data_IF_920304830107
#
_entry.id   IF_920304830107
#
_cell.length_a   1.000
_cell.length_b   1.000
_cell.length_c   1.000
_cell.angle_alpha   90.00
_cell.angle_beta   90.00
_cell.angle_gamma   90.00
#
_symmetry.space_group_name_H-M   'P 1'
#
loop_
_entity.id
_entity.type
_entity.pdbx_description
1 polymer ?
#
# COMPACT_ATOMS: atom_id res chain seq x y z
N UNK A 1 35.52 -18.95 -69.73
CA UNK A 1 35.91 -17.79 -69.68
C UNK A 1 34.73 -16.65 -68.84
N UNK A 2 34.31 -17.05 -68.36
CA UNK A 2 32.99 -16.58 -67.95
C UNK A 2 33.26 -15.32 -67.34
N UNK A 3 33.03 -13.73 -67.66
CA UNK A 3 33.73 -12.83 -66.69
C UNK A 3 31.77 -12.16 -66.13
N UNK A 4 31.50 -12.25 -64.87
CA UNK A 4 30.23 -12.07 -64.22
C UNK A 4 30.50 -10.81 -64.07
N UNK A 5 30.03 -9.73 -64.26
CA UNK A 5 29.97 -8.31 -64.26
C UNK A 5 29.23 -8.33 -62.99
N UNK A 6 29.57 -7.26 -61.81
CA UNK A 6 30.09 -6.59 -60.43
C UNK A 6 28.58 -5.91 -60.36
N UNK A 7 27.99 -6.33 -59.39
CA UNK A 7 26.44 -5.27 -59.52
C UNK A 7 26.44 -4.87 -57.64
N UNK A 8 26.93 -3.58 -57.53
CA UNK A 8 27.39 -3.03 -56.47
C UNK A 8 26.08 -2.18 -56.06
N UNK A 9 24.98 -2.94 -55.98
CA UNK A 9 23.52 -1.67 -55.13
C UNK A 9 23.65 -2.18 -54.16
N UNK A 10 24.51 -2.01 -52.85
CA UNK A 10 24.39 -1.91 -51.64
C UNK A 10 23.47 -0.66 -51.36
N UNK A 11 22.18 -0.42 -51.18
CA UNK A 11 21.48 0.53 -50.69
C UNK A 11 21.67 0.91 -49.09
N UNK A 12 22.87 1.44 -48.75
CA UNK A 12 23.38 1.97 -47.46
C UNK A 12 21.83 2.83 -46.96
N UNK A 13 20.73 2.46 -46.54
CA UNK A 13 19.86 2.92 -45.98
C UNK A 13 19.84 3.67 -44.28
N UNK A 14 20.80 4.51 -44.81
CA UNK A 14 21.44 5.50 -43.86
C UNK A 14 19.93 5.80 -42.86
N UNK A 15 20.07 5.23 -41.61
CA UNK A 15 19.37 5.65 -40.71
C UNK A 15 19.16 7.02 -40.17
N UNK A 16 18.84 8.01 -40.82
CA UNK A 16 19.06 9.29 -40.63
C UNK A 16 18.52 9.48 -38.91
N UNK A 17 19.57 9.49 -38.31
CA UNK A 17 18.82 9.80 -36.55
C UNK A 17 17.91 10.93 -36.54
N UNK A 18 16.48 10.76 -35.93
CA UNK A 18 15.62 11.71 -35.85
C UNK A 18 16.11 12.91 -35.45
N UNK A 19 15.62 13.67 -35.68
CA UNK A 19 16.26 14.93 -35.56
C UNK A 19 16.02 15.53 -34.13
N UNK A 20 16.56 16.10 -33.41
CA UNK A 20 16.85 16.13 -31.90
C UNK A 20 15.76 16.72 -31.62
N UNK A 21 14.91 17.89 -31.98
CA UNK A 21 13.62 18.67 -31.72
C UNK A 21 12.25 17.43 -31.76
N UNK A 22 12.47 16.69 -33.10
CA UNK A 22 11.38 15.83 -33.00
C UNK A 22 11.34 14.42 -31.62
N UNK A 23 12.89 14.04 -31.40
CA UNK A 23 13.18 13.38 -30.27
C UNK A 23 12.37 13.93 -28.72
N UNK A 24 13.07 15.26 -28.33
CA UNK A 24 12.10 16.01 -27.41
C UNK A 24 10.63 16.35 -27.39
N UNK A 25 10.18 16.69 -28.71
CA UNK A 25 8.70 16.67 -28.38
C UNK A 25 7.96 15.80 -28.38
N UNK A 26 8.45 14.00 -28.79
CA UNK A 26 7.98 12.89 -28.38
C UNK A 26 7.78 12.30 -27.18
N UNK A 27 9.41 12.15 -26.53
CA UNK A 27 9.30 12.37 -25.59
C UNK A 27 8.84 13.46 -24.08
N UNK A 28 8.57 13.91 -24.68
CA UNK A 28 7.30 14.82 -24.11
C UNK A 28 6.21 15.06 -23.28
N UNK A 29 5.86 14.83 -25.14
CA UNK A 29 4.18 14.10 -25.35
C UNK A 29 3.90 12.67 -24.20
N UNK A 30 5.57 11.40 -24.78
CA UNK A 30 5.20 10.43 -23.51
C UNK A 30 5.11 10.86 -22.21
N UNK A 31 6.13 11.63 -21.92
CA UNK A 31 6.06 12.00 -20.48
C UNK A 31 4.88 12.49 -19.74
N UNK A 32 4.17 13.20 -20.59
CA UNK A 32 2.88 14.06 -20.12
C UNK A 32 1.92 12.56 -20.11
N UNK A 33 1.86 11.62 -20.98
CA UNK A 33 0.70 10.36 -21.34
C UNK A 33 0.88 10.04 -19.72
N UNK A 34 2.06 9.42 -19.62
CA UNK A 34 2.78 8.89 -18.28
C UNK A 34 2.07 9.40 -17.28
N UNK A 35 2.69 10.83 -17.09
CA UNK A 35 2.05 11.48 -15.67
C UNK A 35 0.81 11.70 -15.37
N UNK A 36 -0.41 11.97 -16.83
CA UNK A 36 -1.62 11.78 -16.53
C UNK A 36 -2.44 10.24 -16.36
N UNK A 37 -1.98 9.50 -16.50
CA UNK A 37 -1.67 8.08 -16.68
C UNK A 37 -1.48 7.88 -14.74
N UNK A 38 -0.47 8.48 -14.57
CA UNK A 38 -0.19 8.18 -12.95
C UNK A 38 -0.80 8.76 -11.98
N UNK A 39 -1.35 10.25 -12.03
CA UNK A 39 -2.34 10.80 -11.22
C UNK A 39 -3.74 10.51 -11.65
N UNK A 40 -3.96 9.69 -12.53
CA UNK A 40 -5.34 9.03 -12.32
C UNK A 40 -5.44 7.35 -11.92
N UNK A 41 -4.22 6.83 -12.12
CA UNK A 41 -4.14 5.65 -11.49
C UNK A 41 -4.20 6.10 -9.28
N UNK A 42 -3.74 6.99 -9.59
CA UNK A 42 -3.86 7.27 -7.54
C UNK A 42 -5.21 7.44 -7.70
N UNK A 43 -5.57 8.24 -8.16
CA UNK A 43 -7.57 9.16 -8.14
C UNK A 43 -8.02 7.47 -7.95
N UNK A 44 -7.97 6.68 -9.24
CA UNK A 44 -8.74 5.29 -9.32
C UNK A 44 -8.25 4.16 -8.51
N UNK A 45 -6.90 4.01 -7.58
CA UNK A 45 -6.78 3.80 -6.34
C UNK A 45 -7.50 3.93 -5.79
N UNK A 46 -7.81 5.14 -5.04
CA UNK A 46 -8.45 5.76 -4.06
C UNK A 46 -10.21 5.60 -4.08
N UNK A 47 -10.50 5.97 -5.57
CA UNK A 47 -11.98 5.41 -5.60
C UNK A 47 -12.00 3.95 -5.25
N UNK A 48 -10.98 2.86 -5.90
CA UNK A 48 -11.52 1.64 -5.43
C UNK A 48 -11.55 1.01 -4.03
N UNK A 49 -11.07 1.60 -3.35
CA UNK A 49 -10.74 1.31 -1.78
C UNK A 49 -12.36 2.25 -0.60
N UNK A 50 -12.73 3.03 -1.29
CA UNK A 50 -14.12 3.58 -1.06
C UNK A 50 -15.06 2.60 -1.76
N UNK A 51 -14.94 2.52 -3.05
CA UNK A 51 -15.89 1.45 -3.56
C UNK A 51 -16.19 0.21 -2.32
N UNK A 52 -14.48 -0.63 -1.98
CA UNK A 52 -14.86 -1.75 -1.49
C UNK A 52 -15.84 -1.38 -0.07
N UNK A 53 -15.32 -0.42 0.59
CA UNK A 53 -15.68 -0.28 1.97
C UNK A 53 -17.04 -0.05 1.82
N UNK A 54 -17.62 0.90 0.88
CA UNK A 54 -19.17 0.66 0.37
C UNK A 54 -19.55 -0.74 0.42
N UNK A 55 -18.94 -1.68 -0.58
CA UNK A 55 -19.55 -2.71 -1.11
C UNK A 55 -19.56 -3.54 0.28
N UNK A 56 -18.64 -3.23 1.55
CA UNK A 56 -18.98 -4.62 2.15
C UNK A 56 -19.80 -3.81 3.62
N UNK A 57 -20.14 -2.65 3.71
CA UNK A 57 -21.26 -1.93 4.20
C UNK A 57 -22.56 -2.57 3.47
N UNK A 58 -22.44 -2.36 2.40
CA UNK A 58 -23.89 -2.70 1.86
C UNK A 58 -24.04 -3.99 2.08
N UNK A 59 -22.98 -5.20 1.98
CA UNK A 59 -23.55 -6.60 1.63
C UNK A 59 -23.48 -7.29 3.17
N UNK A 60 -22.89 -5.98 4.49
CA UNK A 60 -23.32 -6.22 5.58
C UNK A 60 -24.69 -5.85 5.96
N UNK A 61 -25.04 -4.73 5.57
CA UNK A 61 -26.87 -4.29 5.59
C UNK A 61 -27.48 -5.25 5.27
N UNK A 62 -27.58 -6.15 3.53
CA UNK A 62 -28.32 -6.79 3.37
C UNK A 62 -28.07 -8.30 4.14
N UNK A 63 -27.01 -8.86 4.80
CA UNK A 63 -27.02 -9.89 5.70
C UNK A 63 -27.96 -9.50 6.94
N UNK A 64 -27.83 -8.41 7.25
CA UNK A 64 -28.72 -8.26 8.75
C UNK A 64 -30.39 -8.02 8.86
N UNK A 65 -30.62 -7.10 7.08
CA UNK A 65 -31.71 -7.72 6.88
C UNK A 65 -32.33 -9.21 6.27
N UNK A 66 -31.89 -9.84 5.72
CA UNK A 66 -31.83 -11.36 5.68
C UNK A 66 -32.08 -11.72 6.98
N UNK A 67 -31.23 -11.31 8.30
CA UNK A 67 -31.49 -12.13 9.57
C UNK A 67 -32.66 -11.90 10.03
N UNK A 68 -33.16 -10.27 10.09
CA UNK A 68 -34.53 -9.71 10.92
C UNK A 68 -35.29 -10.55 10.47
N UNK A 69 -36.04 -11.25 11.29
CA UNK A 69 -37.02 -11.92 11.73
C UNK A 69 -38.28 -10.91 10.87
N UNK A 70 -38.93 -11.59 9.91
CA UNK A 70 -39.96 -10.93 9.46
C UNK A 70 -41.44 -10.55 10.16
N UNK A 71 -41.68 -9.83 10.70
CA UNK A 71 -42.56 -8.94 11.82
C UNK A 71 -43.72 -10.41 11.44
N UNK A 72 -43.94 -11.57 11.89
CA UNK A 72 -45.11 -12.16 12.05
C UNK A 72 -46.10 -11.94 11.40
N UNK A 73 -47.06 -11.93 10.43
CA UNK A 73 -48.46 -12.04 10.04
C UNK A 73 -48.94 -12.51 11.24
N UNK A 74 -49.62 -11.53 12.21
CA UNK A 74 -50.72 -11.96 13.23
C UNK A 74 -51.87 -13.19 12.24
N UNK A 75 -51.71 -14.53 12.26
CA UNK A 75 -52.97 -14.97 11.74
C UNK A 75 -53.97 -14.58 12.63
N UNK A 76 -55.07 -13.88 11.23
CA UNK A 76 -56.26 -13.35 12.01
C UNK A 76 -57.57 -14.06 12.91
N UNK A 77 -56.82 -14.95 14.78
CA UNK A 77 -57.96 -15.53 15.28
C UNK A 77 -59.06 -15.09 15.24
N UNK A 78 -60.24 -15.39 14.50
CA UNK A 78 -61.22 -15.99 14.54
C UNK A 78 -62.55 -14.72 15.76
N UNK A 79 -63.09 -13.78 14.88
CA UNK A 79 -64.35 -13.62 15.56
C UNK A 79 -65.45 -13.97 14.76
N UNK A 80 -66.12 -14.79 15.66
CA UNK A 80 -67.58 -15.18 15.58
C UNK A 80 -68.25 -15.22 16.34
N UNK A 81 -69.95 -15.37 16.48
CA UNK A 81 -70.58 -14.21 16.17
C UNK A 81 -71.60 -13.84 17.27
N UNK A 82 -71.94 -12.63 18.12
CA UNK A 82 -73.29 -12.81 18.33
C UNK A 82 -73.79 -11.23 18.72
N UNK A 83 -74.63 -10.71 18.29
CA UNK A 83 -75.40 -8.54 18.61
C UNK A 83 -75.94 -8.59 17.19
N UNK A 84 -77.42 -9.24 17.02
CA UNK A 84 -78.36 -8.49 15.92
C UNK A 84 -79.07 -7.36 16.50
N UNK A 85 -78.80 -6.72 15.94
CA UNK A 85 -80.40 -5.40 14.98
C UNK A 85 -79.71 -4.67 14.29
N UNK A 86 -80.25 -4.72 13.37
CA UNK A 86 -81.06 -4.10 12.12
C UNK A 86 -80.86 -2.24 12.33
N UNK A 87 -80.33 -1.56 10.60
CA UNK A 87 -80.61 -1.56 9.58
C UNK A 87 -80.15 -1.34 8.15
N UNK A 88 -80.04 -1.47 7.45
CA UNK A 88 -79.93 -1.01 6.24
C UNK A 88 -79.08 0.63 5.87
N UNK A 89 -78.22 0.59 4.71
CA UNK A 89 -78.47 1.17 3.15
C UNK A 89 -77.21 1.87 3.03
N UNK A 90 -76.43 1.74 2.29
CA UNK A 90 -75.68 1.69 0.91
C UNK A 90 -74.63 2.72 0.75
N UNK A 91 -73.50 2.36 -0.25
CA UNK A 91 -72.93 3.77 -0.99
C UNK A 91 -71.78 4.32 -0.37
N UNK A 92 -70.58 3.99 -0.42
CA UNK A 92 -69.64 4.38 -1.53
C UNK A 92 -69.26 5.89 -2.19
N UNK A 93 -68.07 6.32 -2.71
CA UNK A 93 -67.25 6.89 -1.91
C UNK A 93 -67.46 8.98 -2.82
N UNK A 94 -66.47 9.27 -3.44
CA UNK A 94 -64.98 9.62 -2.39
C UNK A 94 -64.77 11.16 -2.15
N UNK A 95 -63.46 11.58 -1.29
CA UNK A 95 -62.68 12.91 -1.62
C UNK A 95 -62.60 13.04 -0.40
N UNK A 96 -60.95 12.85 -0.36
CA UNK A 96 -59.98 13.98 0.35
C UNK A 96 -58.60 14.17 -0.21
N UNK A 97 -58.66 14.54 -1.82
CA UNK A 97 -56.97 15.23 -1.72
C UNK A 97 -56.32 16.15 -0.40
N UNK A 98 -55.15 15.33 -0.42
CA UNK A 98 -54.41 15.77 0.94
C UNK A 98 -53.00 16.44 -0.28
N UNK A 99 -52.90 17.75 -0.34
CA UNK A 99 -51.54 17.60 -1.16
C UNK A 99 -50.20 16.94 -0.43
N UNK A 100 -49.41 16.11 -1.54
CA UNK A 100 -48.22 15.85 -1.09
C UNK A 100 -47.36 16.75 -1.54
N UNK A 101 -46.89 17.56 -0.67
CA UNK A 101 -45.93 18.49 -0.01
C UNK A 101 -44.14 17.40 -0.63
N UNK A 102 -43.87 17.56 -2.03
CA UNK A 102 -42.79 17.08 -2.55
C UNK A 102 -41.38 17.15 -1.13
N UNK A 103 -40.70 16.31 -0.45
CA UNK A 103 -39.97 16.08 0.34
C UNK A 103 -38.13 15.97 -0.34
N UNK A 104 -37.79 15.86 0.19
CA UNK A 104 -36.21 15.82 -0.63
C UNK A 104 -35.68 14.73 -1.06
N UNK A 105 -35.55 14.44 -2.58
CA UNK A 105 -34.70 13.07 -2.65
C UNK A 105 -34.29 12.25 -1.34
N UNK A 106 -34.78 11.27 -1.20
CA UNK A 106 -34.07 10.04 -0.94
C UNK A 106 -33.24 9.72 -1.48
N UNK A 107 -31.88 10.16 -1.27
CA UNK A 107 -30.63 9.42 -1.00
C UNK A 107 -30.61 8.20 -1.07
N UNK A 108 -31.04 7.87 -2.28
CA UNK A 108 -31.38 5.96 -2.91
C UNK A 108 -29.68 5.71 -2.31
N UNK A 109 -29.40 5.11 -1.56
CA UNK A 109 -28.33 4.29 -1.04
C UNK A 109 -27.67 3.05 -2.57
N UNK A 110 -26.27 3.46 -3.06
CA UNK A 110 -26.49 2.18 -4.05
C UNK A 110 -26.36 0.60 -3.86
N UNK A 111 -27.29 0.48 -4.65
CA UNK A 111 -27.13 -1.31 -4.52
C UNK A 111 -25.62 -2.20 -4.60
N UNK A 112 -26.03 -3.02 -3.69
CA UNK A 112 -24.86 -4.31 -3.98
C UNK A 112 -24.48 -4.29 -5.63
N UNK A 113 -25.21 -4.86 -6.78
CA UNK A 113 -24.79 -4.81 -7.88
C UNK A 113 -24.43 -3.79 -8.52
N UNK A 114 -24.77 -2.89 -8.77
CA UNK A 114 -23.81 -1.05 -9.31
C UNK A 114 -22.80 -1.37 -8.24
N UNK A 115 -22.71 -1.78 -6.84
CA UNK A 115 -21.48 -1.09 -6.64
C UNK A 115 -20.03 -2.39 -6.89
N UNK A 116 -20.89 -3.45 -7.28
CA UNK A 116 -19.83 -4.61 -8.06
C UNK A 116 -19.65 -3.95 -9.38
N UNK A 117 -20.39 -3.82 -9.91
CA UNK A 117 -20.21 -3.38 -11.50
C UNK A 117 -19.05 -1.80 -11.34
N UNK A 118 -19.53 -0.88 -10.63
CA UNK A 118 -18.15 0.13 -10.48
C UNK A 118 -17.04 -0.48 -9.89
N UNK A 119 -16.75 -1.45 -9.17
CA UNK A 119 -15.55 -2.16 -8.56
C UNK A 119 -14.68 -2.85 -9.82
N UNK A 120 -15.64 -3.35 -11.11
CA UNK A 120 -15.04 -4.02 -11.96
C UNK A 120 -14.48 -2.76 -13.14
N UNK A 121 -15.31 -2.10 -13.68
CA UNK A 121 -14.85 -0.47 -14.33
C UNK A 121 -13.60 0.07 -13.54
N UNK A 122 -13.57 0.23 -12.73
CA UNK A 122 -12.66 0.73 -11.76
C UNK A 122 -11.09 -0.09 -11.76
N UNK A 123 -11.68 -1.26 -11.40
CA UNK A 123 -10.45 -2.32 -11.95
C UNK A 123 -9.69 -2.60 -13.68
N UNK A 124 -10.90 -2.49 -14.53
CA UNK A 124 -10.04 -2.10 -16.15
C UNK A 124 -9.76 -1.10 -15.96
N UNK A 125 -9.89 0.07 -15.41
CA UNK A 125 -9.25 1.59 -15.87
C UNK A 125 -8.28 1.51 -14.95
N UNK A 126 -7.77 0.61 -13.61
CA UNK A 126 -6.44 0.85 -12.83
C UNK A 126 -5.68 0.05 -13.95
N UNK A 127 -5.80 -1.16 -14.37
CA UNK A 127 -5.61 -2.27 -15.37
C UNK A 127 -4.81 -1.28 -16.87
N UNK A 128 -5.58 -0.60 -17.10
CA UNK A 128 -5.26 0.06 -18.45
C UNK A 128 -4.33 1.33 -18.04
N UNK A 129 -4.45 2.00 -17.02
CA UNK A 129 -3.07 3.13 -17.09
C UNK A 129 -2.07 2.78 -16.37
N UNK A 130 -2.08 1.36 -15.17
CA UNK A 130 -0.67 1.05 -14.73
C UNK A 130 0.28 0.81 -15.62
N UNK A 131 0.24 0.45 -17.03
CA UNK A 131 1.77 0.45 -17.73
C UNK A 131 1.77 1.91 -18.47
N UNK A 132 1.32 2.66 -18.34
CA UNK A 132 2.01 3.82 -19.10
C UNK A 132 2.17 4.88 -17.83
N UNK A 133 1.75 5.09 -16.64
CA UNK A 133 2.29 5.30 -15.13
C UNK A 133 3.64 4.46 -14.77
N UNK A 134 3.72 3.29 -14.90
CA UNK A 134 5.10 2.41 -14.80
C UNK A 134 6.03 3.45 -15.89
N UNK A 135 6.13 3.26 -16.74
CA UNK A 135 6.73 4.61 -17.41
C UNK A 135 7.29 6.05 -17.19
N UNK A 136 6.41 6.37 -16.29
CA UNK A 136 6.79 7.46 -15.92
C UNK A 136 8.18 8.02 -15.85
N UNK A 137 8.92 7.27 -14.68
CA UNK A 137 10.14 7.26 -14.58
C UNK A 137 11.09 7.54 -15.52
N UNK A 138 11.12 6.65 -16.29
CA UNK A 138 11.81 6.34 -17.70
C UNK A 138 11.69 7.38 -18.71
N UNK A 139 10.80 7.80 -19.06
CA UNK A 139 10.32 9.20 -20.05
C UNK A 139 10.77 10.67 -19.06
N UNK A 140 10.53 10.74 -17.84
CA UNK A 140 11.13 11.69 -17.53
C UNK A 140 12.95 11.99 -17.13
N UNK A 141 13.62 10.53 -17.12
CA UNK A 141 15.18 10.63 -17.15
C UNK A 141 15.55 10.93 -18.57
N UNK A 142 14.97 10.21 -19.48
CA UNK A 142 14.70 10.56 -20.90
C UNK A 142 14.82 11.87 -21.44
N UNK A 143 13.85 12.65 -21.16
CA UNK A 143 13.38 13.89 -21.18
C UNK A 143 14.26 14.78 -20.35
N UNK A 144 14.96 14.53 -19.29
CA UNK A 144 16.20 15.25 -18.52
C UNK A 144 17.30 15.08 -19.22
N UNK A 145 17.99 13.82 -19.77
CA UNK A 145 19.22 13.56 -20.72
C UNK A 145 19.05 14.29 -21.88
N UNK A 146 18.22 14.15 -22.98
CA UNK A 146 17.60 15.01 -24.19
C UNK A 146 17.97 16.53 -23.99
N UNK A 147 17.45 17.04 -22.88
CA UNK A 147 17.81 18.59 -22.48
C UNK A 147 19.03 19.25 -21.86
N UNK A 148 19.46 17.85 -20.87
CA UNK A 148 21.13 18.15 -20.68
C UNK A 148 22.35 18.00 -21.54
N UNK A 149 21.57 17.54 -22.80
CA UNK A 149 22.81 16.83 -23.89
C UNK A 149 22.19 18.02 -25.40
N UNK A 150 20.78 18.26 -25.25
CA UNK A 150 20.47 19.00 -26.36
C UNK A 150 20.67 20.24 -26.31
N UNK A 151 21.47 21.39 -26.68
CA UNK A 151 21.26 22.71 -27.12
C UNK A 151 21.58 23.62 -25.81
N UNK A 152 22.32 24.90 -25.36
CA UNK A 152 21.99 25.75 -24.92
C UNK A 152 21.06 25.89 -24.84
N UNK A 153 20.12 26.16 -23.81
CA UNK A 153 18.06 26.58 -23.60
C UNK A 153 18.73 28.01 -23.56
N UNK A 154 18.10 28.81 -24.01
CA UNK A 154 18.16 29.94 -23.71
C UNK A 154 18.19 30.66 -22.21
N UNK A 155 17.75 30.15 -20.97
CA UNK A 155 18.67 30.27 -19.70
C UNK A 155 19.65 30.58 -19.28
N UNK A 156 20.95 30.00 -19.93
CA UNK A 156 22.09 30.03 -20.05
C UNK A 156 22.59 31.36 -20.87
N UNK A 157 21.68 31.91 -21.42
CA UNK A 157 22.16 33.43 -22.40
C UNK A 157 21.48 34.59 -21.60
N UNK A 158 20.59 34.43 -21.03
CA UNK A 158 19.83 35.75 -19.96
C UNK A 158 20.34 35.99 -18.95
N UNK A 159 21.72 35.97 -19.03
CA UNK A 159 22.50 36.39 -17.76
C UNK A 159 22.38 38.30 -17.82
N UNK A 160 21.72 38.96 -18.95
CA UNK A 160 22.27 40.50 -19.01
C UNK A 160 20.58 41.01 -18.57
N UNK A 161 20.95 42.25 -18.02
CA UNK A 161 20.68 43.52 -17.23
C UNK A 161 19.75 42.78 -16.16
N UNK A 162 19.97 43.81 -14.74
CA UNK A 162 20.06 43.28 -13.37
C UNK A 162 18.82 44.01 -13.22
N UNK A 163 18.28 43.31 -12.06
CA UNK A 163 16.47 43.90 -11.20
C UNK A 163 15.43 42.61 -11.58
N UNK A 164 15.97 41.69 -12.06
CA UNK A 164 14.73 40.02 -12.53
C UNK A 164 15.42 39.33 -11.58
N UNK A 165 14.62 38.45 -10.79
CA UNK A 165 14.91 36.97 -10.81
C UNK A 165 15.74 36.18 -11.92
N UNK A 166 16.64 36.11 -12.10
CA UNK A 166 16.95 35.51 -13.60
C UNK A 166 16.97 34.01 -13.14
N UNK A 167 16.10 33.79 -14.63
CA UNK A 167 15.39 32.35 -14.75
C UNK A 167 16.28 31.40 -14.68
N UNK A 168 17.61 31.48 -14.63
CA UNK A 168 19.02 30.48 -14.52
C UNK A 168 18.51 30.00 -12.93
N UNK A 169 18.36 31.22 -12.16
CA UNK A 169 18.83 30.43 -10.45
C UNK A 169 17.52 29.96 -10.24
N UNK A 170 16.00 30.30 -11.11
CA UNK A 170 14.52 29.28 -10.99
C UNK A 170 14.61 28.19 -11.27
N UNK A 171 15.80 27.98 -12.20
CA UNK A 171 15.77 26.71 -12.94
C UNK A 171 16.67 25.83 -12.37
N UNK A 172 17.93 26.69 -11.76
CA UNK A 172 19.00 25.81 -11.20
C UNK A 172 18.45 25.24 -9.09
N UNK A 173 17.48 26.19 -8.71
CA UNK A 173 16.73 25.94 -7.38
C UNK A 173 15.68 25.04 -7.79
N UNK A 174 15.26 24.61 -8.82
CA UNK A 174 14.26 23.29 -9.00
C UNK A 174 15.12 22.15 -9.47
N UNK A 175 16.40 22.27 -10.33
CA UNK A 175 16.56 20.88 -10.33
C UNK A 175 17.35 20.30 -9.02
N UNK A 176 17.52 20.95 -8.22
CA UNK A 176 18.24 20.86 -6.55
C UNK A 176 17.39 20.40 -6.00
N UNK A 177 15.74 21.00 -6.25
CA UNK A 177 14.52 20.12 -5.33
C UNK A 177 14.26 19.29 -6.16
N UNK A 178 14.42 18.96 -7.17
CA UNK A 178 13.69 17.40 -7.51
C UNK A 178 15.13 16.46 -7.29
N UNK A 179 16.66 16.93 -7.54
CA UNK A 179 17.40 16.12 -6.68
C UNK A 179 17.28 15.58 -5.32
N UNK A 180 16.89 16.58 -4.22
CA UNK A 180 16.74 16.53 -2.99
C UNK A 180 15.38 15.15 -2.82
N UNK A 181 14.41 15.30 -3.92
CA UNK A 181 13.05 14.81 -3.67
C UNK A 181 13.26 13.30 -4.09
N UNK A 182 13.98 13.13 -5.32
CA UNK A 182 14.60 11.69 -5.87
C UNK A 182 15.23 11.20 -4.42
N UNK A 183 16.25 11.79 -3.93
CA UNK A 183 16.74 11.18 -3.19
C UNK A 183 15.99 10.71 -1.75
N UNK A 184 15.09 11.24 -1.37
CA UNK A 184 14.20 11.26 -0.04
C UNK A 184 13.43 10.16 -0.64
N UNK A 185 12.64 10.55 -1.68
CA UNK A 185 11.85 8.97 -2.43
C UNK A 185 12.92 7.75 -2.18
N UNK A 186 13.90 7.61 -2.30
CA UNK A 186 14.50 6.94 -2.35
C UNK A 186 15.00 6.03 -1.24
N UNK A 187 15.37 6.85 -0.39
CA UNK A 187 15.94 6.53 1.06
C UNK A 187 14.36 6.36 2.15
N UNK A 188 12.84 6.82 1.64
CA UNK A 188 11.74 6.17 2.30
C UNK A 188 11.44 5.23 1.61
N UNK A 189 11.66 4.55 0.41
CA UNK A 189 11.39 3.24 -0.30
C UNK A 189 12.16 2.18 0.06
N UNK A 190 13.89 2.34 0.62
CA UNK A 190 14.31 1.74 0.99
C UNK A 190 14.02 1.27 2.52
N UNK A 191 13.68 2.58 3.56
CA UNK A 191 13.21 2.17 4.59
C UNK A 191 11.89 1.38 4.85
N UNK A 192 10.75 2.03 4.04
CA UNK A 192 9.60 1.05 4.07
C UNK A 192 10.08 -0.29 4.20
N UNK A 193 10.74 -0.70 2.83
CA UNK A 193 11.13 -2.06 2.45
C UNK A 193 11.56 -2.85 3.81
N UNK A 194 12.47 -2.11 4.41
CA UNK A 194 13.30 -3.17 5.84
C UNK A 194 12.26 -3.15 6.69
N UNK A 195 11.39 -1.97 7.21
CA UNK A 195 10.32 -2.28 7.82
C UNK A 195 9.46 -3.17 7.69
N UNK A 196 8.72 -3.39 6.28
CA UNK A 196 7.75 -4.81 5.76
C UNK A 196 8.30 -5.36 5.94
N UNK A 197 10.26 -5.99 5.98
CA UNK A 197 10.59 -7.24 6.02
C UNK A 197 10.39 -7.42 7.59
N UNK A 198 10.72 -6.42 8.59
CA UNK A 198 10.82 -6.06 9.98
C UNK A 198 9.37 -6.56 10.60
N UNK A 199 8.50 -6.07 9.67
CA UNK A 199 6.65 -6.74 10.08
C UNK A 199 6.44 -8.23 9.26
N UNK A 200 6.67 -9.06 8.76
CA UNK A 200 6.96 -10.18 8.50
C UNK A 200 7.70 -10.98 9.31
N UNK A 201 8.28 -10.65 9.83
CA UNK A 201 9.66 -11.59 10.44
C UNK A 201 9.01 -11.61 12.28
N UNK A 202 8.66 -9.94 12.60
CA UNK A 202 8.30 -10.21 14.11
C UNK A 202 6.79 -11.06 14.20
N UNK A 203 5.83 -10.85 13.12
CA UNK A 203 4.42 -11.57 12.77
C UNK A 203 4.65 -13.15 12.78
N UNK A 204 5.90 -13.38 12.50
CA UNK A 204 5.81 -14.98 12.22
C UNK A 204 6.80 -15.44 13.42
N UNK A 205 7.60 -14.40 14.06
CA UNK A 205 8.36 -14.74 15.37
C UNK A 205 6.67 -15.01 16.64
N UNK A 206 6.35 -13.82 16.27
CA UNK A 206 4.49 -14.01 17.34
C UNK A 206 3.99 -15.25 17.30
N UNK A 207 3.59 -15.36 16.20
CA UNK A 207 3.11 -16.51 15.42
C UNK A 207 3.42 -18.14 16.27
N UNK A 208 4.85 -18.39 16.23
CA UNK A 208 5.74 -19.47 16.77
C UNK A 208 5.60 -19.65 17.80
N UNK A 209 6.09 -18.08 18.88
CA UNK A 209 5.66 -17.64 20.21
C UNK A 209 4.47 -18.55 20.67
N UNK A 210 3.66 -18.07 20.11
CA UNK A 210 2.38 -18.76 20.56
C UNK A 210 1.97 -20.22 20.46
N UNK A 211 2.43 -20.77 19.56
CA UNK A 211 2.50 -22.13 18.85
C UNK A 211 3.34 -22.99 20.61
N UNK A 212 4.46 -21.93 20.54
CA UNK A 212 5.33 -22.86 21.89
C UNK A 212 4.62 -22.77 23.13
N UNK A 213 3.75 -21.18 23.31
CA UNK A 213 2.99 -21.13 24.65
C UNK A 213 1.68 -22.09 24.42
N UNK A 214 1.01 -22.51 23.42
CA UNK A 214 -0.16 -23.31 23.35
C UNK A 214 -0.09 -25.23 24.22
N UNK A 215 1.33 -25.54 23.55
CA UNK A 215 1.84 -26.35 23.65
C UNK A 215 2.45 -26.70 25.15
N UNK A 216 2.81 -25.90 25.58
CA UNK A 216 3.26 -25.74 27.37
C UNK A 216 1.91 -25.50 27.56
N UNK A 217 1.41 -24.94 27.51
CA UNK A 217 0.02 -24.67 28.66
C UNK A 217 -0.79 -25.97 28.53
N UNK A 218 -0.90 -27.01 27.28
CA UNK A 218 -1.39 -28.35 27.15
C UNK A 218 -0.14 -29.06 28.45
N UNK A 219 1.10 -28.28 28.49
CA UNK A 219 1.57 -29.63 29.46
C UNK A 219 1.84 -28.89 30.79
N UNK A 220 1.33 -27.60 31.19
CA UNK A 220 1.67 -27.04 32.52
C UNK A 220 0.16 -25.97 33.19
N UNK A 221 -1.06 -26.61 32.54
CA UNK A 221 -1.68 -25.72 32.77
C UNK A 221 -2.51 -26.54 34.43
N UNK A 222 -2.82 -25.45 35.36
CA UNK A 222 -3.10 -25.77 36.21
C UNK A 222 -4.66 -26.18 36.46
N UNK A 223 -5.53 -26.44 35.04
CA UNK A 223 -6.85 -26.41 34.91
C UNK A 223 -6.98 -27.98 34.55
N UNK A 224 -5.53 -28.86 34.35
CA UNK A 224 -5.45 -30.02 33.72
C UNK A 224 -6.11 -30.71 35.20
N UNK A 225 -6.88 -31.98 34.49
CA UNK A 225 -7.31 -32.55 36.10
C UNK A 225 -6.43 -33.61 36.50
N UNK A 226 -6.16 -33.79 37.95
CA UNK A 226 -4.82 -34.24 38.44
C UNK A 226 -4.89 -35.72 37.56
N UNK A 227 -5.41 -35.92 37.48
CA UNK A 227 -5.53 -37.44 36.48
C UNK A 227 -5.22 -37.83 34.96
N UNK A 228 -5.28 -36.76 34.15
CA UNK A 228 -4.73 -36.76 33.31
C UNK A 228 -3.15 -36.02 33.52
N UNK A 229 -2.70 -35.73 34.17
CA UNK A 229 -1.44 -35.25 34.71
C UNK A 229 -0.27 -36.85 35.17
N UNK A 230 -1.15 -37.42 35.73
CA UNK A 230 -0.54 -38.63 36.53
C UNK A 230 -0.91 -40.00 35.18
N UNK A 231 -2.03 -39.86 34.38
CA UNK A 231 -1.62 -40.54 33.26
C UNK A 231 -1.43 -40.63 32.22
N UNK A 232 -0.83 -39.42 31.87
CA UNK A 232 -0.45 -38.85 30.75
C UNK A 232 1.27 -39.93 30.43
N UNK A 233 1.52 -40.54 29.39
CA UNK A 233 2.58 -40.94 28.83
C UNK A 233 3.70 -40.07 29.14
N UNK A 234 5.02 -40.24 29.72
CA UNK A 234 5.82 -39.53 29.89
C UNK A 234 6.43 -39.06 28.63
N UNK A 235 6.69 -40.04 27.54
CA UNK A 235 7.12 -39.93 26.42
C UNK A 235 6.13 -38.71 25.76
N UNK A 236 4.95 -39.07 25.57
CA UNK A 236 4.26 -37.47 24.83
C UNK A 236 4.51 -36.33 25.57
N UNK A 237 4.52 -36.53 27.08
CA UNK A 237 5.05 -34.96 27.37
C UNK A 237 6.03 -34.78 26.93
N UNK A 238 7.41 -35.53 27.06
CA UNK A 238 8.99 -35.31 26.73
C UNK A 238 8.67 -34.41 24.97
N UNK A 239 7.87 -35.41 24.26
CA UNK A 239 7.78 -34.68 23.01
C UNK A 239 7.20 -33.13 22.46
N UNK A 240 5.94 -33.16 23.22
CA UNK A 240 5.46 -31.90 23.46
C UNK A 240 6.44 -30.36 24.16
N UNK A 241 7.09 -30.86 25.43
CA UNK A 241 8.26 -30.18 25.52
C UNK A 241 9.24 -29.82 24.54
N UNK A 242 9.68 -30.57 23.40
CA UNK A 242 10.62 -30.54 22.81
C UNK A 242 10.10 -30.39 21.44
N UNK A 243 8.95 -29.99 20.92
CA UNK A 243 8.43 -29.39 20.48
C UNK A 243 7.98 -27.90 20.22
N UNK A 244 7.77 -27.75 21.42
CA UNK A 244 7.61 -26.13 22.28
C UNK A 244 9.30 -25.67 22.31
N UNK A 245 9.87 -26.27 22.51
CA UNK A 245 11.53 -26.02 22.39
C UNK A 245 11.63 -25.85 20.81
N UNK A 246 11.18 -26.16 19.93
CA UNK A 246 11.82 -26.17 18.43
C UNK A 246 10.68 -24.64 17.86
N UNK A 247 9.59 -24.65 18.19
CA UNK A 247 9.04 -23.27 18.02
C UNK A 247 9.52 -22.32 18.71
N UNK A 248 9.76 -22.37 20.29
CA UNK A 248 10.72 -21.20 20.48
C UNK A 248 11.64 -20.94 19.61
N UNK A 249 12.73 -21.48 19.07
CA UNK A 249 13.73 -21.84 18.45
C UNK A 249 13.59 -20.77 17.47
N UNK A 250 12.58 -21.20 16.48
CA UNK A 250 11.68 -20.73 14.99
C UNK A 250 11.43 -19.26 15.45
N UNK A 251 10.43 -18.75 16.41
CA UNK A 251 10.75 -17.53 17.12
C UNK A 251 11.74 -16.79 17.01
N UNK A 252 12.70 -17.44 18.01
CA UNK A 252 13.70 -16.55 18.22
C UNK A 252 14.56 -16.15 16.70
N UNK A 253 14.64 -17.37 15.70
CA UNK A 253 15.23 -16.36 14.57
C UNK A 253 14.78 -15.45 14.23
N UNK A 254 13.27 -15.93 13.80
CA UNK A 254 12.14 -14.65 13.54
C UNK A 254 12.56 -13.23 13.83
N UNK A 255 12.25 -13.26 15.44
CA UNK A 255 13.02 -12.10 15.76
C UNK A 255 14.13 -11.69 15.83
N UNK A 256 15.33 -11.99 15.32
CA UNK A 256 16.51 -11.64 15.31
C UNK A 256 16.60 -11.12 14.11
N UNK A 257 16.04 -11.97 12.92
CA UNK A 257 16.20 -11.31 11.61
C UNK A 257 15.00 -10.13 11.58
N UNK A 258 14.01 -9.59 12.19
CA UNK A 258 13.41 -8.59 12.78
C UNK A 258 14.38 -7.22 13.02
N UNK A 259 14.82 -7.60 14.36
CA UNK A 259 16.00 -7.01 14.55
C UNK A 259 17.04 -6.23 14.00
N UNK A 260 17.57 -7.57 12.97
CA UNK A 260 18.57 -7.00 11.72
C UNK A 260 17.97 -6.53 11.25
N UNK A 261 17.09 -6.47 10.34
CA UNK A 261 16.12 -5.37 9.74
C UNK A 261 15.85 -4.03 10.11
N UNK A 262 15.62 -3.82 11.03
CA UNK A 262 15.45 -2.37 11.98
C UNK A 262 16.78 -1.47 12.41
N UNK A 263 17.77 -2.58 12.38
CA UNK A 263 19.16 -2.02 13.30
C UNK A 263 19.51 -1.00 12.14
N UNK A 264 19.33 -0.74 11.01
CA UNK A 264 19.45 0.67 10.19
C UNK A 264 19.18 1.64 10.64
N UNK A 265 17.99 1.82 11.15
CA UNK A 265 16.59 2.41 11.38
C UNK A 265 15.90 2.73 12.54
N UNK A 266 16.90 2.89 13.68
CA UNK A 266 16.79 2.96 14.89
C UNK A 266 16.69 4.23 15.52
N UNK A 267 17.15 4.86 14.76
CA UNK A 267 16.75 6.41 14.92
C UNK A 267 15.11 6.91 14.82
N UNK A 268 14.56 5.83 14.12
CA UNK A 268 13.12 5.93 13.99
C UNK A 268 12.36 5.15 15.33
N UNK A 269 12.64 5.04 16.37
CA UNK A 269 12.41 4.51 17.54
C UNK A 269 12.52 5.39 18.38
N UNK A 270 11.45 5.21 19.22
CA UNK A 270 11.35 5.99 20.57
C UNK A 270 12.44 5.15 21.68
N UNK A 271 12.68 5.51 22.69
CA UNK A 271 13.57 5.39 23.77
C UNK A 271 12.51 4.04 24.42
N UNK A 272 11.37 4.02 24.65
CA UNK A 272 10.52 3.08 25.15
C UNK A 272 10.40 1.84 24.10
N UNK A 273 10.64 2.08 22.90
CA UNK A 273 10.13 0.83 22.22
C UNK A 273 12.06 0.13 21.92
N UNK A 274 12.67 1.11 21.88
CA UNK A 274 14.12 0.51 21.73
C UNK A 274 14.54 -0.57 23.11
N UNK A 275 14.16 0.51 24.31
CA UNK A 275 14.32 -0.78 25.38
C UNK A 275 13.35 -1.66 25.42
N UNK A 276 11.77 -1.95 25.28
CA UNK A 276 11.29 -3.30 24.63
C UNK A 276 12.21 -4.19 24.04
N UNK A 277 13.19 -3.46 22.96
CA UNK A 277 13.67 -4.57 21.45
C UNK A 277 15.32 -4.69 22.21
N UNK A 278 15.45 -4.05 23.40
CA UNK A 278 17.17 -4.42 24.29
C UNK A 278 16.51 -5.69 25.03
N UNK A 279 15.45 -5.46 25.96
CA UNK A 279 14.68 -6.40 26.88
C UNK A 279 14.49 -7.26 26.52
N UNK A 280 13.79 -7.15 25.01
CA UNK A 280 13.75 -8.46 24.47
C UNK A 280 14.69 -9.80 23.96
N UNK A 281 15.63 -8.97 23.33
CA UNK A 281 17.07 -9.15 23.09
C UNK A 281 17.79 -9.61 24.37
N UNK A 282 17.35 -9.30 25.36
CA UNK A 282 18.51 -9.57 26.18
C UNK A 282 17.85 -11.44 27.39
N UNK A 283 16.57 -11.21 27.07
CA UNK A 283 15.56 -12.01 27.41
C UNK A 283 15.23 -13.30 26.56
N UNK A 284 15.67 -13.34 25.56
CA UNK A 284 14.90 -13.81 24.50
C UNK A 284 14.06 -14.80 24.12
N UNK A 285 13.90 -15.47 23.20
CA UNK A 285 12.38 -15.98 22.85
C UNK A 285 12.87 -17.55 23.40
N UNK A 286 13.51 -17.83 24.70
CA UNK A 286 13.84 -19.34 24.37
C UNK A 286 13.44 -20.07 25.89
N UNK A 287 12.21 -19.45 26.71
CA UNK A 287 11.81 -20.19 27.80
C UNK A 287 11.37 -21.53 27.57
N UNK A 288 10.87 -21.75 26.58
CA UNK A 288 10.20 -22.69 26.14
C UNK A 288 11.59 -24.38 25.79
N UNK A 289 12.63 -23.64 25.84
CA UNK A 289 14.17 -24.27 25.40
C UNK A 289 14.32 -24.72 26.98
N UNK A 290 14.62 -23.64 27.74
CA UNK A 290 14.64 -23.93 29.07
C UNK A 290 14.34 -24.71 29.89
N UNK A 291 12.56 -24.52 29.55
CA UNK A 291 12.05 -25.42 30.35
C UNK A 291 12.02 -27.23 30.00
N UNK A 292 12.04 -27.08 28.67
CA UNK A 292 12.53 -28.67 27.99
C UNK A 292 13.91 -29.21 28.51
N UNK A 293 15.06 -28.24 28.68
CA UNK A 293 15.83 -28.07 29.71
C UNK A 293 15.92 -28.72 31.12
N UNK A 294 15.41 -27.97 31.32
CA UNK A 294 14.64 -28.08 33.16
C UNK A 294 14.15 -29.62 33.54
N UNK A 295 13.29 -29.90 33.02
CA UNK A 295 12.39 -31.04 32.41
C UNK A 295 13.08 -32.44 32.17
N UNK A 296 13.88 -32.18 31.10
CA UNK A 296 14.85 -33.59 30.85
C UNK A 296 16.07 -33.80 30.67
N UNK A 297 16.82 -32.31 30.84
CA UNK A 297 17.95 -32.20 30.64
C UNK A 297 19.03 -32.74 31.49
N UNK A 298 18.92 -34.02 32.29
CA UNK A 298 19.61 -35.15 33.00
C UNK A 298 20.13 -34.31 34.13
N UNK A 299 20.01 -33.22 34.78
CA UNK A 299 20.90 -32.72 35.98
C UNK A 299 19.81 -33.04 37.49
N UNK A 300 19.99 -33.92 38.06
CA UNK A 300 19.26 -34.47 39.52
C UNK A 300 18.04 -33.84 39.53
N UNK A 301 17.06 -34.06 39.72
CA UNK A 301 15.48 -33.98 40.24
C UNK A 301 15.62 -33.74 42.19
N UNK A 302 16.22 -32.08 42.20
CA UNK A 302 16.37 -31.53 43.61
C UNK A 302 15.35 -31.40 43.72
N UNK A 303 14.47 -30.60 45.02
CA UNK A 303 13.14 -29.66 45.15
C UNK A 303 13.18 -28.28 44.73
N UNK A 304 12.15 -27.96 44.30
CA UNK A 304 12.24 -26.80 43.29
C UNK A 304 12.01 -26.57 41.93
N UNK A 305 11.81 -27.62 41.76
CA UNK A 305 11.68 -27.87 39.49
C UNK A 305 10.63 -27.08 39.69
N UNK A 306 9.04 -27.31 40.37
CA UNK A 306 7.87 -27.14 40.17
C UNK A 306 7.44 -25.80 40.09
N UNK A 307 8.01 -24.96 41.51
CA UNK A 307 8.45 -23.30 41.39
C UNK A 307 9.29 -22.54 40.39
N UNK A 308 10.42 -23.25 39.80
CA UNK A 308 10.96 -22.78 38.90
C UNK A 308 10.31 -22.96 37.23
N UNK A 309 9.55 -24.60 37.40
CA UNK A 309 8.48 -24.45 36.13
C UNK A 309 7.85 -23.13 36.15
N UNK A 310 7.19 -22.73 37.12
CA UNK A 310 5.78 -22.24 37.44
C UNK A 310 6.28 -20.55 37.24
N UNK A 311 7.49 -20.20 37.54
CA UNK A 311 8.40 -18.87 37.45
C UNK A 311 8.52 -18.63 35.89
N UNK A 312 9.08 -19.56 35.38
CA UNK A 312 9.40 -19.65 33.57
C UNK A 312 7.99 -19.81 32.89
N UNK A 313 7.16 -20.72 33.54
CA UNK A 313 6.15 -20.12 32.40
C UNK A 313 5.15 -18.58 32.71
N UNK A 314 5.50 -17.98 33.86
CA UNK A 314 5.20 -16.39 34.33
C UNK A 314 5.97 -15.49 33.19
N UNK A 315 7.61 -16.13 33.39
CA UNK A 315 8.39 -15.38 32.52
C UNK A 315 8.03 -15.21 31.15
N UNK A 316 7.40 -16.42 30.42
CA UNK A 316 6.68 -16.78 29.06
C UNK A 316 5.89 -15.46 28.85
N UNK A 317 4.74 -15.51 29.84
CA UNK A 317 3.94 -14.91 29.74
C UNK A 317 4.31 -13.14 29.13
N UNK A 318 5.40 -12.92 30.17
CA UNK A 318 5.66 -11.52 30.25
C UNK A 318 6.72 -10.93 29.11
N UNK A 319 7.74 -11.99 28.27
CA UNK A 319 8.20 -12.54 27.21
C UNK A 319 7.25 -11.75 26.07
N UNK A 320 6.14 -12.78 26.16
CA UNK A 320 4.79 -12.68 25.27
C UNK A 320 4.34 -11.53 24.63
N UNK A 321 3.59 -11.17 26.27
CA UNK A 321 2.99 -9.28 26.28
C UNK A 321 4.00 -8.10 25.76
N UNK A 322 5.62 -8.05 25.88
CA UNK A 322 6.45 -7.83 25.52
C UNK A 322 6.68 -7.63 23.71
N UNK A 323 6.61 -9.24 23.50
CA UNK A 323 6.77 -9.43 21.66
C UNK A 323 5.65 -8.84 21.09
N UNK A 324 4.25 -8.85 21.86
CA UNK A 324 2.81 -8.38 20.86
C UNK A 324 2.95 -6.65 21.23
N UNK A 325 3.30 -6.05 22.25
CA UNK A 325 3.31 -5.05 22.22
C UNK A 325 4.73 -4.33 21.00
N UNK A 326 5.77 -4.96 21.15
CA UNK A 326 6.69 -4.14 19.77
C UNK A 326 6.33 -5.03 18.63
N UNK A 327 5.27 -6.03 18.59
CA UNK A 327 4.95 -6.57 17.23
C UNK A 327 3.80 -5.58 16.67
N UNK A 328 3.21 -4.80 17.18
CA UNK A 328 2.15 -3.78 17.68
C UNK A 328 2.36 -2.74 16.64
N UNK A 329 3.92 -2.12 17.48
CA UNK A 329 4.60 -1.42 17.25
C UNK A 329 5.62 -1.06 15.98
N UNK A 330 6.09 -2.19 15.89
CA UNK A 330 6.67 -2.75 14.29
C UNK A 330 5.66 -2.46 13.25
N UNK A 331 4.17 -2.95 13.52
CA UNK A 331 2.85 -2.73 12.19
C UNK A 331 2.56 -0.96 12.40
N UNK A 332 2.41 -0.30 12.85
CA UNK A 332 2.23 1.00 13.00
C UNK A 332 2.99 1.56 12.10
N UNK A 333 4.42 1.46 12.50
CA UNK A 333 5.45 1.87 12.30
C UNK A 333 5.61 2.03 10.54
N UNK A 334 5.55 0.38 10.35
CA UNK A 334 5.51 -0.05 8.58
C UNK A 334 4.32 1.11 8.49
N UNK A 335 3.13 0.82 8.55
CA UNK A 335 2.08 1.77 7.42
C UNK A 335 2.45 3.35 7.70
N UNK A 336 3.06 3.87 9.10
CA UNK A 336 3.51 5.24 8.78
C UNK A 336 4.72 5.60 8.23
N UNK A 337 5.73 4.66 7.40
CA UNK A 337 6.41 4.70 6.44
C UNK A 337 6.03 4.80 5.30
N UNK A 338 4.94 3.91 5.08
CA UNK A 338 4.07 3.86 3.70
C UNK A 338 3.22 4.75 3.05
N UNK A 339 3.27 5.58 4.26
CA UNK A 339 2.45 6.56 4.13
C UNK A 339 3.42 7.69 3.68
N UNK A 340 4.64 7.29 4.64
CA UNK A 340 6.13 8.77 4.28
C UNK A 340 6.06 8.52 2.72
N UNK A 341 6.83 7.54 2.41
CA UNK A 341 7.44 7.00 0.82
C UNK A 341 5.78 7.19 0.06
N UNK A 342 4.54 7.40 0.18
CA UNK A 342 3.42 7.86 -0.69
C UNK A 342 3.93 9.49 -0.92
N UNK A 343 3.95 10.30 0.33
CA UNK A 343 3.85 11.78 0.84
C UNK A 343 5.15 12.10 -0.46
N UNK A 344 6.70 11.31 -0.27
CA UNK A 344 7.53 11.57 -0.83
C UNK A 344 7.06 11.07 -2.23
N UNK A 345 6.92 10.43 -2.63
CA UNK A 345 6.24 10.13 -4.09
C UNK A 345 5.57 11.18 -4.58
N UNK A 346 4.98 11.34 -4.36
CA UNK A 346 3.94 12.76 -4.71
C UNK A 346 4.65 14.34 -4.63
N UNK A 347 5.45 14.56 -3.63
CA UNK A 347 6.51 15.80 -3.20
C UNK A 347 7.35 15.93 -5.16
N UNK A 348 7.84 14.24 -4.80
CA UNK A 348 8.51 14.06 -6.21
C UNK A 348 7.73 14.71 -7.30
N UNK A 349 6.80 14.13 -7.59
CA UNK A 349 5.88 14.10 -8.96
C UNK A 349 5.81 15.50 -9.38
N UNK A 350 5.85 16.25 -8.09
CA UNK A 350 5.18 17.63 -7.95
C UNK A 350 6.67 18.65 -8.62
N UNK A 351 7.74 18.19 -7.55
CA UNK A 351 8.45 18.79 -7.93
C UNK A 351 9.37 18.66 -9.53
N UNK A 352 9.20 17.85 -10.32
CA UNK A 352 9.22 16.98 -11.68
C UNK A 352 8.61 17.47 -12.23
N UNK A 353 7.36 18.06 -12.14
CA UNK A 353 6.38 18.51 -12.99
C UNK A 353 6.63 19.97 -12.89
N UNK A 354 6.75 20.62 -12.47
CA UNK A 354 7.50 22.31 -12.09
C UNK A 354 8.87 22.35 -12.89
N UNK A 355 9.72 21.51 -12.71
CA UNK A 355 10.96 21.31 -13.63
C UNK A 355 10.60 21.45 -15.06
N UNK A 356 9.62 20.50 -15.37
CA UNK A 356 9.29 20.27 -16.59
C UNK A 356 8.57 21.79 -17.58
N UNK A 357 7.32 22.59 -16.07
CA UNK A 357 6.86 22.93 -16.77
C UNK A 357 7.69 24.75 -16.87
N UNK A 358 9.02 24.38 -16.09
CA UNK A 358 9.99 25.58 -16.29
C UNK A 358 10.59 25.57 -17.68
N UNK A 359 10.87 24.17 -18.49
CA UNK A 359 11.34 23.89 -19.80
C UNK A 359 10.54 24.52 -20.55
N UNK A 360 9.47 23.95 -20.55
CA UNK A 360 8.02 24.17 -21.31
C UNK A 360 7.99 25.83 -21.54
N UNK A 361 8.06 26.45 -20.39
CA UNK A 361 7.76 28.12 -20.49
C UNK A 361 9.25 28.39 -21.01
N UNK A 362 10.11 28.53 -21.06
CA UNK A 362 11.52 29.04 -21.81
C UNK A 362 11.45 28.62 -23.62
N UNK A 363 10.90 26.94 -23.69
CA UNK A 363 11.07 26.96 -24.90
C UNK A 363 9.86 28.09 -25.73
N UNK A 364 8.90 28.26 -24.88
CA UNK A 364 7.71 29.16 -25.69
C UNK A 364 8.53 30.43 -25.72
N UNK A 365 9.25 31.01 -24.57
CA UNK A 365 9.64 32.50 -24.88
C UNK A 365 10.64 32.42 -25.84
N UNK A 366 11.33 31.28 -26.34
CA UNK A 366 12.16 31.68 -26.99
C UNK A 366 11.88 31.58 -28.63
N UNK A 367 10.44 31.69 -29.07
CA UNK A 367 10.26 31.72 -30.52
C UNK A 367 10.43 31.12 -31.55
N UNK A 368 11.01 30.28 -31.50
CA UNK A 368 11.56 28.77 -32.47
C UNK A 368 10.76 27.71 -32.79
N UNK A 369 10.11 27.34 -32.47
CA UNK A 369 9.34 25.74 -31.85
C UNK A 369 8.89 26.10 -30.56
N UNK A 370 7.87 25.29 -30.86
CA UNK A 370 6.91 24.76 -29.07
C UNK A 370 6.47 23.41 -28.79
N UNK A 371 6.78 23.20 -27.97
CA UNK A 371 6.89 21.79 -27.42
C UNK A 371 5.63 21.36 -27.44
N UNK A 372 4.48 22.49 -27.04
CA UNK A 372 3.75 21.95 -27.05
C UNK A 372 2.22 21.90 -27.82
N UNK A 373 3.11 22.24 -29.56
CA UNK A 373 2.00 22.12 -30.64
C UNK A 373 3.39 21.96 -31.44
N UNK A 374 3.50 20.60 -32.80
CA UNK A 374 4.10 20.94 -34.03
C UNK A 374 3.24 21.69 -34.99
N UNK A 375 3.20 23.01 -34.50
CA UNK A 375 2.26 23.72 -35.89
C UNK A 375 2.58 23.84 -36.88
N UNK A 376 1.89 23.23 -38.01
CA UNK A 376 2.21 23.23 -39.72
C UNK A 376 2.56 24.43 -40.35
N UNK A 377 3.24 25.33 -39.90
CA UNK A 377 3.82 26.88 -40.07
C UNK A 377 5.30 25.99 -41.35
N UNK A 378 5.07 25.70 -42.07
CA UNK A 378 6.02 25.40 -43.62
C UNK A 378 6.26 26.43 -44.06
N UNK A 379 7.99 26.86 -43.71
CA UNK A 379 8.73 28.10 -43.86
C UNK A 379 8.59 28.00 -45.24
N UNK A 380 7.54 28.98 -45.90
CA UNK A 380 7.87 29.53 -47.10
C UNK A 380 8.92 30.24 -47.43
N UNK A 381 9.96 28.97 -47.85
CA UNK A 381 11.02 30.14 -48.79
C UNK A 381 11.02 31.06 -49.20
N UNK A 382 10.42 32.88 -48.96
CA UNK A 382 11.25 33.35 -50.03
C UNK A 382 12.40 33.46 -50.75
N UNK A 383 12.63 33.08 -51.52
CA UNK A 383 13.69 33.22 -52.80
C UNK A 383 13.77 34.45 -53.04
N UNK A 384 15.07 34.89 -52.46
CA UNK A 384 15.76 36.39 -53.51
C UNK A 384 16.24 36.22 -54.17
N UNK A 385 15.58 36.99 -55.98
CA UNK A 385 16.10 36.60 -56.81
C UNK A 385 17.48 37.34 -56.98
N UNK A 386 18.54 37.02 -57.09
CA UNK A 386 19.62 38.22 -57.58
C UNK A 386 19.66 38.18 -59.23
#
# INVERSE_FOLDING_TARGET
>A
MESTVDSGYASSSGWLSPHPDYALSRTYENWKIADAASQRLVADLRALEVCRTQLQAAKRRRNLEQKSPKPGRKPSLLQLPFGKRKSAKASEPPLSTSPRLDGPSTETLPSVDELEAQLEQLNDRITAAQPAAERLDAYFEELRRLLDDGRPVSWRSSISSGHGHSSADEYTRARKTVGARDQAYVDGKVTTKALQHACNAIQSAHHHYMKAMELLDAVCSPKKSRWEAVMGDEQSRQTTYREAAEWAKKAQICFNECVRALQPHWDLLKRDELQDCEDLQNTGLLQAVQLYKLMYGGKILAMGITQQVQIMVQKQDAVFARLTNFAVWVQDCTKFCETVELDARESRDAARRHLVALWVKADEDTERYSLAAPSENSHVFTATSV
#
